data_IF_124837084093
#
_entry.id   IF_124837084093
#
_cell.length_a   1.000
_cell.length_b   1.000
_cell.length_c   1.000
_cell.angle_alpha   90.00
_cell.angle_beta   90.00
_cell.angle_gamma   90.00
#
_symmetry.space_group_name_H-M   'P 1'
#
loop_
_entity.id
_entity.type
_entity.pdbx_description
1 polymer ?
#
# COMPACT_ATOMS: atom_id res chain seq x y z
N UNK A 1 -13.54 -4.13 -13.99
CA UNK A 1 -12.11 -4.00 -14.01
C UNK A 1 -11.68 -3.25 -12.55
N UNK A 2 -9.95 -3.49 -12.08
CA UNK A 2 -9.83 -2.49 -10.66
C UNK A 2 -10.11 -1.52 -9.86
N UNK A 3 -10.09 -0.52 -11.15
CA UNK A 3 -11.03 0.59 -10.82
C UNK A 3 -12.26 0.16 -10.45
N UNK A 4 -13.19 -0.30 -10.93
CA UNK A 4 -14.78 -0.25 -11.25
C UNK A 4 -14.62 -1.02 -9.28
N UNK A 5 -13.97 -2.11 -9.06
CA UNK A 5 -13.45 -2.42 -7.65
C UNK A 5 -13.63 -1.85 -6.70
N UNK A 6 -12.47 -1.01 -6.95
CA UNK A 6 -12.41 0.06 -6.05
C UNK A 6 -13.53 0.84 -5.67
N UNK A 7 -14.23 1.70 -6.95
CA UNK A 7 -14.85 2.90 -6.56
C UNK A 7 -16.47 2.06 -5.79
N UNK A 8 -16.60 0.81 -6.37
CA UNK A 8 -18.23 -0.27 -5.54
C UNK A 8 -17.43 -0.10 -4.11
N UNK A 9 -16.13 -0.31 -3.40
CA UNK A 9 -15.54 -0.68 -2.07
C UNK A 9 -15.56 -2.53 -2.09
N UNK A 10 -15.66 -3.04 -3.45
CA UNK A 10 -15.37 -4.45 -3.34
C UNK A 10 -14.20 -5.09 -3.12
N UNK A 11 -12.97 -3.71 -3.63
CA UNK A 11 -11.52 -3.96 -3.52
C UNK A 11 -11.13 -2.86 -2.39
N UNK A 12 -10.65 -3.39 -1.95
CA UNK A 12 -9.59 -2.26 -0.80
C UNK A 12 -8.35 -2.36 -0.11
N UNK A 13 -7.89 -1.46 0.15
CA UNK A 13 -5.76 -1.58 -0.26
C UNK A 13 -5.54 -2.59 0.58
N UNK A 14 -6.33 -3.07 2.13
CA UNK A 14 -5.89 -4.45 2.15
C UNK A 14 -6.14 -5.81 1.38
N UNK A 15 -6.95 -5.45 0.47
CA UNK A 15 -7.26 -6.71 -0.28
C UNK A 15 -6.37 -6.62 -1.46
N UNK A 16 -5.49 -5.70 -1.69
CA UNK A 16 -4.37 -5.59 -2.63
C UNK A 16 -3.17 -6.32 -2.06
N UNK A 17 -3.41 -5.85 -0.78
CA UNK A 17 -1.94 -6.01 0.15
C UNK A 17 -1.90 -7.66 0.81
N UNK A 18 -3.04 -8.39 0.65
CA UNK A 18 -3.26 -9.82 0.95
C UNK A 18 -3.24 -10.63 -0.94
N UNK A 19 -3.48 -10.10 -1.63
CA UNK A 19 -3.16 -10.75 -2.72
C UNK A 19 -1.50 -10.29 -3.34
N UNK A 20 -1.08 -9.49 -2.61
CA UNK A 20 0.58 -9.21 -2.83
C UNK A 20 1.07 -10.53 -2.23
N UNK A 21 0.71 -11.38 -1.34
CA UNK A 21 1.58 -12.23 -0.62
C UNK A 21 1.24 -14.05 -1.51
N UNK A 22 0.20 -13.51 -2.62
CA UNK A 22 0.71 -14.54 -3.75
C UNK A 22 1.05 -13.91 -4.84
N UNK A 23 0.96 -12.83 -5.08
CA UNK A 23 1.25 -12.35 -6.47
C UNK A 23 2.59 -11.62 -6.55
N UNK A 24 3.42 -10.95 -7.30
CA UNK A 24 4.74 -10.36 -7.76
C UNK A 24 4.88 -9.15 -7.64
N UNK A 25 4.00 -8.22 -7.37
CA UNK A 25 3.94 -6.98 -7.79
C UNK A 25 3.88 -6.06 -6.48
N UNK A 26 3.10 -6.17 -5.61
CA UNK A 26 2.76 -5.61 -4.66
C UNK A 26 1.55 -4.31 -5.14
N UNK A 27 2.03 -3.24 -4.15
CA UNK A 27 1.29 -2.34 -4.34
C UNK A 27 1.61 -1.10 -5.79
N UNK A 28 0.96 -1.13 -6.52
CA UNK A 28 1.65 -0.55 -7.51
C UNK A 28 0.29 0.99 -8.02
N UNK A 29 0.94 1.80 -8.37
CA UNK A 29 -0.51 2.85 -8.76
C UNK A 29 -1.33 2.89 -7.85
N UNK A 30 -1.61 3.52 -6.73
CA UNK A 30 -2.34 3.08 -5.13
C UNK A 30 -2.63 4.73 -5.05
N UNK A 31 -3.75 5.49 -5.59
CA UNK A 31 -3.89 6.48 -5.04
C UNK A 31 -4.60 6.50 -3.43
N UNK A 32 -3.85 7.26 -2.64
CA UNK A 32 -4.11 7.11 -1.49
C UNK A 32 -4.55 9.28 -1.08
N UNK A 33 -5.30 9.30 0.16
CA UNK A 33 -6.07 10.54 0.61
C UNK A 33 -4.11 11.65 0.83
N UNK A 34 -4.59 12.81 0.33
CA UNK A 34 -3.61 14.01 0.42
C UNK A 34 -3.35 14.53 1.54
N UNK A 35 -3.74 14.33 2.51
CA UNK A 35 -3.20 14.28 4.47
C UNK A 35 -2.87 13.11 4.94
N UNK A 36 -2.80 11.92 4.09
CA UNK A 36 -2.10 10.70 4.46
C UNK A 36 -0.58 11.10 5.08
N UNK A 37 -0.68 10.72 6.21
CA UNK A 37 1.19 11.15 7.15
C UNK A 37 2.26 10.06 6.56
N UNK A 38 3.10 10.83 7.14
CA UNK A 38 4.84 10.04 6.30
C UNK A 38 4.94 8.68 6.83
N UNK A 39 4.38 8.64 8.40
CA UNK A 39 4.39 7.63 9.31
C UNK A 39 3.44 6.20 9.00
N UNK A 40 2.56 6.99 8.22
CA UNK A 40 1.08 5.75 7.51
C UNK A 40 1.59 5.39 6.19
N UNK A 41 2.64 6.15 5.67
CA UNK A 41 3.02 5.72 4.40
C UNK A 41 4.01 4.48 4.56
N UNK A 42 5.18 5.08 5.47
CA UNK A 42 5.81 4.56 5.98
C UNK A 42 5.33 2.64 6.49
N UNK A 43 4.29 2.51 7.18
CA UNK A 43 3.47 1.36 7.55
C UNK A 43 2.92 0.68 6.34
N UNK A 44 2.42 1.29 5.26
CA UNK A 44 1.94 0.27 4.06
C UNK A 44 2.92 0.26 3.02
N UNK A 45 4.84 0.86 3.56
CA UNK A 45 5.68 0.41 3.20
C UNK A 45 6.44 -0.80 3.18
N UNK A 46 5.96 -1.12 5.15
CA UNK A 46 6.81 -1.65 5.82
C UNK A 46 6.48 -2.96 5.78
N UNK A 47 4.74 -2.39 5.44
CA UNK A 47 3.75 -4.26 5.56
C UNK A 47 3.99 -4.92 4.61
N UNK A 48 4.29 -4.31 3.06
CA UNK A 48 4.73 -4.83 1.64
C UNK A 48 5.97 -5.30 1.74
N UNK A 49 6.95 -4.80 2.54
CA UNK A 49 8.56 -5.37 2.60
C UNK A 49 8.33 -6.70 3.51
N UNK A 50 7.46 -6.24 4.06
CA UNK A 50 7.69 -7.74 5.32
C UNK A 50 6.74 -8.72 4.74
N UNK A 51 5.63 -8.85 3.78
CA UNK A 51 5.20 -9.85 2.75
C UNK A 51 6.01 -10.48 1.77
N UNK A 52 7.37 -9.48 1.44
CA UNK A 52 8.47 -9.56 0.36
C UNK A 52 9.32 -10.25 0.63
N UNK A 53 9.90 -9.80 1.92
CA UNK A 53 11.02 -10.64 2.84
C UNK A 53 10.31 -11.67 3.32
N UNK A 54 9.73 -12.38 4.13
CA UNK A 54 8.95 -13.36 4.91
C UNK A 54 8.62 -14.47 3.38
N UNK A 55 8.38 -13.88 2.40
CA UNK A 55 7.78 -14.81 1.24
C UNK A 55 8.60 -14.94 0.30
N UNK A 56 9.71 -14.53 0.02
CA UNK A 56 11.01 -14.42 -0.61
C UNK A 56 10.84 -14.37 -1.78
N UNK A 57 9.92 -12.92 -1.83
CA UNK A 57 9.72 -12.53 -3.31
C UNK A 57 9.95 -11.19 -3.39
N UNK A 58 9.93 -10.42 -4.53
CA UNK A 58 10.23 -9.02 -5.23
C UNK A 58 8.50 -8.53 -4.93
N UNK A 59 8.61 -7.54 -3.79
CA UNK A 59 7.23 -6.53 -3.79
C UNK A 59 8.09 -4.87 -3.89
N UNK A 60 6.80 -4.27 -4.13
CA UNK A 60 6.99 -2.73 -4.71
C UNK A 60 5.88 -2.07 -3.79
N UNK A 61 6.21 -1.01 -3.90
CA UNK A 61 5.38 -0.08 -3.02
C UNK A 61 5.25 1.23 -3.88
N UNK A 62 4.40 1.84 -4.85
CA UNK A 62 3.98 3.06 -5.28
C UNK A 62 2.52 3.87 -4.91
N UNK A 63 2.72 4.55 -3.86
CA UNK A 63 1.49 5.19 -3.06
C UNK A 63 1.52 6.39 -3.86
N UNK A 64 0.22 7.58 -4.26
CA UNK A 64 0.64 8.23 -5.04
C UNK A 64 -0.98 9.39 -3.75
N UNK A 65 0.04 9.73 -2.64
CA UNK A 65 -1.17 11.14 -2.42
C UNK A 65 -1.53 12.83 -2.85
N UNK A 66 -2.59 12.40 -2.91
CA UNK A 66 -3.48 12.53 -4.10
C UNK A 66 -3.84 14.43 -3.20
N UNK A 67 -3.07 14.97 -3.10
CA UNK A 67 -3.14 16.66 -2.76
C UNK A 67 -4.20 17.46 -2.57
N UNK A 68 -5.03 17.57 -1.61
CA UNK A 68 -6.06 18.55 -1.85
C UNK A 68 -7.61 17.44 -2.13
N UNK A 69 -7.19 15.73 -2.48
CA UNK A 69 -8.19 15.03 -2.84
C UNK A 69 -8.69 13.68 -1.39
N UNK A 70 -9.60 13.56 -1.26
CA UNK A 70 -10.02 13.14 0.03
C UNK A 70 -10.14 11.38 -0.68
N UNK A 71 -10.67 10.12 0.28
CA UNK A 71 -11.25 9.53 0.03
C UNK A 71 -12.57 9.40 -0.77
N UNK A 72 -12.50 8.22 -1.57
CA UNK A 72 -13.65 8.71 -2.86
C UNK A 72 -13.64 9.39 -3.68
N UNK A 73 -12.83 10.67 -3.90
CA UNK A 73 -12.85 11.09 -4.72
C UNK A 73 -11.86 10.14 -6.38
N UNK A 74 -11.45 11.10 -7.28
CA UNK A 74 -10.95 10.45 -8.31
C UNK A 74 -9.76 11.59 -8.37
N UNK A 75 -8.66 11.07 -8.51
CA UNK A 75 -7.29 11.59 -9.63
C UNK A 75 -7.08 11.81 -10.84
N UNK A 76 -7.73 12.18 -11.76
CA UNK A 76 -7.20 12.34 -12.86
C UNK A 76 -6.16 13.45 -13.39
N UNK A 77 -4.72 12.90 -14.04
CA UNK A 77 -3.93 13.10 -13.95
C UNK A 77 -3.55 13.62 -15.99
N UNK A 78 -4.88 12.84 -16.59
CA UNK A 78 -4.96 13.07 -17.91
C UNK A 78 -4.25 12.21 -19.03
N UNK A 79 -4.55 12.36 -20.27
CA UNK A 79 -3.79 11.97 -21.40
C UNK A 79 -2.94 10.19 -20.80
N UNK A 80 -2.13 10.25 -20.85
CA UNK A 80 -0.86 8.14 -20.79
C UNK A 80 -1.16 7.90 -19.36
N UNK A 81 -1.15 8.71 -18.14
CA UNK A 81 -1.53 8.08 -17.13
C UNK A 81 -2.53 8.07 -16.52
N UNK A 82 -3.85 8.26 -17.20
CA UNK A 82 -5.30 7.98 -17.10
C UNK A 82 -6.38 8.78 -15.74
N UNK A 83 -6.45 7.99 -14.85
CA UNK A 83 -7.04 8.26 -13.58
C UNK A 83 -7.26 7.09 -12.93
N UNK A 84 -7.21 7.30 -11.32
CA UNK A 84 -7.62 6.62 -10.23
C UNK A 84 -8.45 7.02 -8.48
N UNK A 85 -9.32 5.86 -8.72
CA UNK A 85 -9.64 6.64 -7.22
C UNK A 85 -8.90 6.82 -6.04
N UNK A 86 -9.13 7.63 -5.19
CA UNK A 86 -8.57 7.93 -3.95
C UNK A 86 -9.16 6.73 -3.00
N UNK A 87 -8.26 5.63 -2.91
CA UNK A 87 -8.83 4.82 -1.73
C UNK A 87 -8.70 4.90 -0.42
N UNK A 88 -9.44 4.50 0.28
CA UNK A 88 -9.47 4.47 2.00
C UNK A 88 -7.89 4.01 2.50
N UNK A 89 -7.32 4.93 3.17
CA UNK A 89 -6.14 4.09 4.05
C UNK A 89 -6.81 4.03 5.82
N UNK A 90 -5.82 3.14 6.53
CA UNK A 90 -6.24 3.46 7.74
C UNK A 90 -5.22 4.77 8.63
N UNK A 91 -6.25 5.47 9.09
CA UNK A 91 -5.84 6.73 9.86
C UNK A 91 -5.36 6.85 11.12
N UNK A 92 -5.10 5.27 12.28
CA UNK A 92 -4.55 5.50 12.94
C UNK A 92 -3.05 5.03 13.19
N UNK A 93 -2.58 5.93 13.77
CA UNK A 93 -0.74 6.26 13.68
C UNK A 93 -0.21 5.18 14.01
N UNK A 94 1.03 4.57 12.89
CA UNK A 94 1.68 3.51 12.93
C UNK A 94 3.09 4.37 13.85
N UNK A 95 3.20 5.45 14.66
CA UNK A 95 4.64 6.33 14.36
C UNK A 95 5.12 5.48 15.46
N UNK A 96 5.05 5.06 16.63
CA UNK A 96 5.47 4.44 17.94
C UNK A 96 6.64 3.06 16.98
N UNK A 97 5.43 2.83 15.75
CA UNK A 97 6.49 1.56 15.42
C UNK A 97 7.48 1.86 14.48
N UNK A 98 7.37 2.63 13.37
CA UNK A 98 8.10 3.09 12.71
C UNK A 98 9.22 4.46 13.30
N UNK A 99 9.14 5.10 14.50
CA UNK A 99 10.16 5.90 15.15
C UNK A 99 11.10 4.95 15.92
N UNK A 100 10.52 3.78 15.71
CA UNK A 100 11.77 2.73 16.27
C UNK A 100 12.85 2.60 16.08
N UNK A 101 12.57 2.79 14.45
CA UNK A 101 14.02 2.74 13.70
C UNK A 101 15.01 1.73 13.39
N UNK A 102 15.98 1.06 13.35
CA UNK A 102 17.27 0.53 13.02
C UNK A 102 16.75 -0.77 12.23
N UNK A 103 17.07 -1.72 12.16
CA UNK A 103 17.11 -2.94 10.89
C UNK A 103 16.52 -3.80 11.15
N UNK A 104 15.38 -4.74 10.74
CA UNK A 104 13.81 -5.80 10.77
C UNK A 104 15.31 -6.80 10.70
N UNK A 105 15.33 -8.16 11.44
CA UNK A 105 16.14 -8.77 11.28
C UNK A 105 15.49 -9.44 10.18
N UNK A 106 16.70 -10.69 9.38
CA UNK A 106 15.83 -11.70 8.17
C UNK A 106 15.71 -12.79 9.31
N UNK A 107 14.20 -13.27 8.28
CA UNK A 107 13.43 -14.48 8.75
C UNK A 107 14.13 -15.51 8.85
N UNK A 108 13.70 -16.02 10.31
CA UNK A 108 14.48 -17.44 9.71
C UNK A 108 14.10 -18.62 9.05
N UNK A 109 15.06 -18.86 8.52
CA UNK A 109 14.10 -20.08 6.91
C UNK A 109 14.42 -21.18 7.75
N UNK A 110 15.25 -21.45 8.63
CA UNK A 110 14.94 -22.97 9.63
C UNK A 110 13.46 -23.56 9.77
N UNK A 111 12.75 -22.69 9.64
CA UNK A 111 11.18 -22.63 10.16
C UNK A 111 10.42 -23.19 9.16
N UNK A 112 10.60 -23.09 8.05
CA UNK A 112 10.21 -23.64 6.40
C UNK A 112 9.74 -24.99 6.42
N UNK A 113 8.89 -25.23 6.97
CA UNK A 113 9.12 -26.89 6.85
C UNK A 113 9.15 -27.79 5.27
#
# INVERSE_FOLDING_TARGET
GMIAAAESGSLLIEKLEAMTAVCSVGLDMIVIPGDTSAEVISGIIADEAAIGMVNCKTTAVRVIPAIGCKEGDVLDWGGLFGKGPVMKVNGNSPAKFINRGGQIPAPLHSLKN
#
